data_IF_028265410465
#
_entry.id   IF_028265410465
#
_cell.length_a   1.000
_cell.length_b   1.000
_cell.length_c   1.000
_cell.angle_alpha   90.00
_cell.angle_beta   90.00
_cell.angle_gamma   90.00
#
_symmetry.space_group_name_H-M   'P 1'
#
loop_
_entity.id
_entity.type
_entity.pdbx_description
1 polymer ?
#
# COMPACT_ATOMS: atom_id res chain seq x y z
N UNK A 1 13.84 -8.76 -10.68
CA UNK A 1 13.37 -7.92 -9.05
C UNK A 1 14.59 -9.16 -8.91
N UNK A 2 15.13 -8.61 -7.60
CA UNK A 2 15.74 -10.25 -7.20
C UNK A 2 15.29 -9.94 -5.33
N UNK A 3 14.71 -10.94 -5.31
CA UNK A 3 13.86 -11.72 -4.39
C UNK A 3 14.68 -11.81 -3.08
N UNK A 4 15.85 -12.79 -3.22
CA UNK A 4 16.78 -12.55 -1.66
C UNK A 4 16.96 -11.29 -1.12
N UNK A 5 17.28 -10.22 -1.95
CA UNK A 5 17.78 -8.74 -1.76
C UNK A 5 16.76 -8.56 -0.86
N UNK A 6 15.95 -8.31 -1.65
CA UNK A 6 14.44 -8.06 -0.75
C UNK A 6 14.12 -8.82 0.21
N UNK A 7 14.17 -9.70 0.29
CA UNK A 7 13.97 -11.05 1.97
C UNK A 7 14.99 -10.20 3.00
N UNK A 8 16.31 -10.17 2.47
CA UNK A 8 17.07 -10.01 3.39
C UNK A 8 17.40 -8.55 3.85
N UNK A 9 17.00 -7.86 3.16
CA UNK A 9 16.24 -6.49 3.25
C UNK A 9 15.31 -6.04 4.10
N UNK A 10 13.83 -6.81 4.12
CA UNK A 10 12.72 -6.95 4.97
C UNK A 10 13.81 -7.22 6.18
N UNK A 11 14.12 -8.61 6.41
CA UNK A 11 14.35 -8.72 7.88
C UNK A 11 15.22 -8.09 8.98
N UNK A 12 16.25 -7.40 7.98
CA UNK A 12 17.06 -6.19 8.52
C UNK A 12 16.37 -5.41 8.95
N UNK A 13 15.31 -4.81 8.10
CA UNK A 13 14.26 -3.67 8.83
C UNK A 13 13.28 -4.03 9.29
N UNK A 14 12.60 -5.05 9.89
CA UNK A 14 11.93 -5.42 11.05
C UNK A 14 13.21 -5.88 11.88
N UNK A 15 13.94 -6.71 11.83
CA UNK A 15 14.71 -6.48 12.84
C UNK A 15 14.73 -5.06 13.99
N UNK A 16 15.49 -4.24 13.39
CA UNK A 16 15.49 -2.80 13.15
C UNK A 16 14.31 -1.89 14.02
N UNK A 17 13.20 -2.50 13.66
CA UNK A 17 11.63 -1.77 14.04
C UNK A 17 11.65 -3.27 15.58
N UNK A 18 11.88 -4.29 15.41
CA UNK A 18 11.62 -4.97 16.91
C UNK A 18 12.67 -4.51 17.78
N UNK A 19 14.04 -4.32 17.65
CA UNK A 19 14.78 -3.08 18.64
C UNK A 19 14.76 -1.68 19.28
N UNK A 20 13.37 -1.29 18.78
CA UNK A 20 12.92 -0.08 18.91
C UNK A 20 11.59 -0.08 20.18
N UNK A 21 11.13 -1.32 20.38
CA UNK A 21 10.05 -1.52 20.75
C UNK A 21 8.64 -0.88 20.82
N UNK A 22 8.53 -0.51 20.02
CA UNK A 22 7.07 0.58 19.74
C UNK A 22 6.27 0.02 19.44
N UNK A 23 5.92 -1.18 18.50
CA UNK A 23 4.94 -1.77 18.41
C UNK A 23 5.10 -3.46 19.00
N UNK A 24 3.81 -3.89 19.05
CA UNK A 24 3.62 -5.22 19.48
C UNK A 24 4.72 -6.39 18.89
N UNK A 25 5.14 -6.90 19.27
CA UNK A 25 6.64 -8.50 18.71
C UNK A 25 4.91 -9.17 17.79
N UNK A 26 3.91 -8.93 18.36
CA UNK A 26 3.22 -10.08 17.40
C UNK A 26 2.82 -9.60 16.06
N UNK A 27 2.79 -8.58 16.46
CA UNK A 27 2.28 -7.53 14.71
C UNK A 27 3.36 -7.55 14.13
N UNK A 28 4.61 -7.39 14.48
CA UNK A 28 6.07 -6.73 13.55
C UNK A 28 5.87 -8.72 12.73
N UNK A 29 6.10 -9.23 13.72
CA UNK A 29 5.90 -10.42 12.92
C UNK A 29 5.25 -11.30 12.12
N UNK A 30 3.63 -11.16 12.17
CA UNK A 30 2.54 -11.08 11.58
C UNK A 30 2.71 -10.52 9.92
N UNK A 31 3.68 -9.20 9.93
CA UNK A 31 3.59 -8.20 8.97
C UNK A 31 4.76 -9.14 8.39
N UNK A 32 5.63 -9.10 8.95
CA UNK A 32 7.27 -9.86 8.41
C UNK A 32 6.79 -10.88 7.54
N UNK A 33 6.07 -12.24 8.48
CA UNK A 33 5.75 -13.39 7.91
C UNK A 33 4.57 -13.14 6.14
N UNK A 34 3.76 -12.12 6.45
CA UNK A 34 2.90 -11.58 5.38
C UNK A 34 3.88 -11.29 4.04
N UNK A 35 4.54 -10.50 4.42
CA UNK A 35 5.29 -9.44 3.71
C UNK A 35 6.19 -10.90 2.75
N UNK A 36 7.42 -11.85 3.33
CA UNK A 36 7.96 -13.03 2.98
C UNK A 36 7.27 -13.20 2.55
N UNK A 37 6.07 -13.64 2.78
CA UNK A 37 5.24 -14.54 1.64
C UNK A 37 4.63 -13.84 0.39
N UNK A 38 4.36 -12.49 0.57
CA UNK A 38 4.12 -11.82 -0.22
C UNK A 38 4.79 -11.57 -1.60
N UNK A 39 6.50 -11.60 -1.25
CA UNK A 39 7.68 -11.43 -2.08
C UNK A 39 8.20 -12.84 -2.43
N UNK A 40 7.64 -13.87 -1.80
CA UNK A 40 7.69 -15.19 -2.62
C UNK A 40 6.79 -15.25 -3.81
N UNK A 41 5.55 -15.13 -3.25
CA UNK A 41 4.36 -15.32 -4.36
C UNK A 41 4.77 -14.49 -5.53
N UNK A 42 5.49 -13.44 -5.40
CA UNK A 42 5.80 -12.63 -6.58
C UNK A 42 6.50 -12.93 -7.46
N UNK A 43 7.51 -13.52 -7.01
CA UNK A 43 8.80 -14.18 -7.77
C UNK A 43 8.15 -15.47 -8.77
N UNK A 44 6.64 -15.93 -8.16
CA UNK A 44 6.36 -16.92 -8.50
C UNK A 44 5.25 -16.27 -10.48
N UNK A 45 5.04 -15.06 -9.64
CA UNK A 45 3.57 -14.92 -10.52
C UNK A 45 4.26 -14.98 -12.03
N UNK A 46 3.84 -14.83 -13.33
CA UNK A 46 3.75 -14.89 -14.37
C UNK A 46 3.08 -13.52 -14.48
N UNK A 47 3.58 -12.65 -15.26
CA UNK A 47 2.82 -10.97 -15.99
C UNK A 47 1.69 -11.75 -16.78
N UNK A 48 1.21 -10.95 -16.73
CA UNK A 48 -0.89 -10.95 -16.95
C UNK A 48 -0.33 -9.71 -17.98
N UNK A 49 -0.16 -9.82 -19.18
CA UNK A 49 -0.40 -8.13 -20.19
C UNK A 49 -2.12 -8.43 -20.27
N UNK A 50 -2.25 -6.71 -19.80
CA UNK A 50 -3.74 -5.95 -20.02
C UNK A 50 -3.87 -6.52 -21.29
N UNK A 51 -4.67 -6.34 -22.13
CA UNK A 51 -5.61 -6.05 -23.76
C UNK A 51 -5.18 -4.87 -23.83
N UNK A 52 -4.75 -4.43 -25.16
CA UNK A 52 -4.59 -3.16 -25.59
C UNK A 52 -5.15 -2.04 -25.41
N UNK A 53 -7.09 -2.60 -25.85
CA UNK A 53 -8.52 -2.25 -25.77
C UNK A 53 -8.44 -1.53 -24.16
N UNK A 54 -8.08 -2.16 -23.86
CA UNK A 54 -8.21 -1.73 -22.53
C UNK A 54 -7.52 -0.14 -21.84
N UNK A 55 -6.07 -0.54 -22.42
CA UNK A 55 -5.06 0.95 -22.20
C UNK A 55 -6.17 2.33 -22.10
N UNK A 56 -5.78 3.04 -21.58
CA UNK A 56 -6.51 4.48 -21.58
C UNK A 56 -5.48 4.99 -22.74
N UNK A 57 -6.11 5.53 -23.79
CA UNK A 57 -5.29 6.63 -24.99
C UNK A 57 -4.63 7.38 -24.57
N UNK A 58 -3.67 7.61 -25.23
CA UNK A 58 -2.47 8.74 -24.79
C UNK A 58 -3.39 10.45 -24.26
N UNK A 59 -4.13 10.73 -25.11
CA UNK A 59 -4.67 11.83 -25.29
C UNK A 59 -5.77 12.18 -23.71
N UNK A 60 -6.35 10.86 -22.93
CA UNK A 60 -6.77 11.04 -21.92
C UNK A 60 -6.03 11.16 -20.49
N UNK A 61 -4.67 10.13 -21.07
CA UNK A 61 -3.70 10.10 -19.51
C UNK A 61 -3.08 11.62 -19.79
N UNK A 62 -2.90 12.26 -20.24
CA UNK A 62 -2.30 13.77 -20.49
C UNK A 62 -3.27 14.48 -19.70
N UNK A 63 -4.64 14.43 -19.75
CA UNK A 63 -5.57 14.67 -19.19
C UNK A 63 -5.70 14.84 -17.62
N UNK A 64 -4.75 13.39 -17.01
CA UNK A 64 -4.49 12.71 -15.75
C UNK A 64 -5.39 11.96 -15.62
N UNK A 65 -5.86 10.84 -16.57
CA UNK A 65 -6.61 9.74 -16.88
C UNK A 65 -5.74 8.61 -16.76
N UNK A 66 -5.88 7.14 -15.71
CA UNK A 66 -4.80 6.35 -15.31
C UNK A 66 -4.42 5.44 -16.35
N UNK A 67 -3.74 5.02 -16.70
CA UNK A 67 -3.29 3.91 -17.55
C UNK A 67 -3.96 2.75 -17.50
N UNK A 68 -4.77 2.48 -16.49
CA UNK A 68 -5.85 1.10 -16.31
C UNK A 68 -6.31 1.44 -15.16
N UNK A 69 -7.41 0.94 -15.69
CA UNK A 69 -8.66 1.38 -14.42
C UNK A 69 -8.32 -0.13 -13.05
N UNK A 70 -8.79 -0.29 -12.08
CA UNK A 70 -8.10 -1.32 -11.06
C UNK A 70 -8.89 -2.15 -11.26
N UNK A 71 -10.27 -2.08 -11.23
CA UNK A 71 -10.98 -3.65 -11.84
C UNK A 71 -10.64 -4.20 -13.58
N UNK A 72 -9.94 -3.81 -14.00
CA UNK A 72 -9.31 -4.12 -15.41
C UNK A 72 -8.10 -5.07 -15.08
N UNK A 73 -7.27 -4.62 -14.03
CA UNK A 73 -5.90 -4.85 -13.60
C UNK A 73 -6.18 -7.15 -14.12
N UNK A 74 -5.56 -7.25 -14.88
CA UNK A 74 -4.67 -8.69 -15.13
C UNK A 74 -4.08 -9.23 -14.39
N UNK A 75 -4.85 -10.26 -13.50
CA UNK A 75 -4.83 -11.42 -12.21
C UNK A 75 -5.03 -12.48 -13.09
N UNK A 76 -3.70 -13.58 -11.71
CA UNK A 76 -3.64 -14.99 -11.61
C UNK A 76 -4.88 -15.05 -10.57
N UNK A 77 -6.26 -15.03 -10.53
CA UNK A 77 -7.08 -15.37 -9.38
C UNK A 77 -7.05 -16.85 -8.64
N UNK A 78 -6.69 -17.46 -9.60
CA UNK A 78 -6.23 -18.80 -8.50
C UNK A 78 -4.79 -19.34 -8.03
N UNK A 79 -3.66 -18.40 -8.78
CA UNK A 79 -2.52 -18.07 -7.71
C UNK A 79 -3.15 -17.11 -6.38
N UNK A 80 -4.29 -16.12 -6.52
CA UNK A 80 -3.82 -15.02 -5.27
C UNK A 80 -5.42 -15.65 -4.56
N UNK A 81 -6.24 -16.89 -4.95
CA UNK A 81 -7.05 -18.00 -3.88
C UNK A 81 -6.29 -18.85 -3.25
N UNK A 82 -4.79 -19.23 -3.88
CA UNK A 82 -4.13 -20.02 -3.08
C UNK A 82 -3.76 -19.20 -2.07
N UNK A 83 -3.22 -18.01 -2.49
CA UNK A 83 -1.96 -16.85 -1.19
C UNK A 83 -3.32 -16.56 -0.11
N UNK A 84 -4.44 -16.09 -0.83
CA UNK A 84 -5.43 -15.84 0.26
C UNK A 84 -5.50 -17.37 1.44
N UNK A 85 -5.97 -18.30 1.01
CA UNK A 85 -5.75 -19.24 1.85
C UNK A 85 -4.68 -19.69 2.77
N UNK A 86 -3.16 -19.34 1.98
CA UNK A 86 -2.03 -19.24 2.76
C UNK A 86 -1.87 -18.33 4.20
N UNK A 87 -2.44 -17.08 3.57
CA UNK A 87 -2.48 -15.85 4.68
C UNK A 87 -3.56 -16.01 5.98
N UNK A 88 -4.60 -17.03 5.42
CA UNK A 88 -5.75 -17.27 6.29
C UNK A 88 -5.51 -17.87 7.19
N UNK A 89 -4.95 -19.25 6.83
CA UNK A 89 -4.14 -20.40 8.10
C UNK A 89 -3.11 -19.75 8.68
N UNK A 90 -2.49 -18.53 8.53
CA UNK A 90 -1.22 -18.14 8.78
C UNK A 90 -1.97 -16.99 10.36
N UNK A 91 -3.30 -16.34 9.63
CA UNK A 91 -3.88 -15.77 11.08
C UNK A 91 -4.92 -16.48 11.71
N UNK A 92 -4.73 -18.05 11.50
CA UNK A 92 -5.73 -18.49 12.41
C UNK A 92 -4.78 -18.77 13.32
N UNK A 93 -3.52 -19.26 13.52
CA UNK A 93 -2.53 -19.26 14.44
C UNK A 93 -2.80 -18.21 15.62
N UNK A 94 -2.64 -16.79 14.84
CA UNK A 94 -2.58 -15.76 15.97
C UNK A 94 -3.52 -15.94 17.24
N UNK A 95 -3.68 -15.17 17.90
CA UNK A 95 -4.01 -15.33 19.26
C UNK A 95 -5.36 -13.94 18.98
N UNK A 96 -6.25 -14.11 19.64
CA UNK A 96 -7.44 -12.86 19.85
C UNK A 96 -8.21 -12.76 18.99
N UNK A 97 -8.09 -10.87 18.51
CA UNK A 97 -9.22 -10.78 17.82
C UNK A 97 -8.24 -11.37 16.19
N UNK A 98 -7.72 -11.29 15.66
CA UNK A 98 -7.47 -11.74 14.38
C UNK A 98 -7.28 -13.37 13.84
N UNK A 99 -6.85 -14.17 14.76
CA UNK A 99 -7.32 -15.55 14.82
C UNK A 99 -8.84 -15.76 15.08
N UNK A 100 -9.84 -14.71 15.45
CA UNK A 100 -11.02 -14.69 15.93
C UNK A 100 -11.70 -14.63 14.60
N UNK A 101 -11.03 -13.57 13.89
CA UNK A 101 -11.61 -13.47 12.45
C UNK A 101 -11.39 -14.05 11.49
N UNK A 102 -10.39 -14.42 11.79
CA UNK A 102 -9.79 -15.59 10.34
C UNK A 102 -10.88 -16.57 10.46
N UNK A 103 -11.14 -16.81 12.01
CA UNK A 103 -12.28 -17.98 11.94
C UNK A 103 -13.30 -17.81 11.58
N UNK A 104 -14.03 -16.84 11.53
CA UNK A 104 -15.10 -16.31 11.12
C UNK A 104 -15.48 -16.59 9.43
N UNK A 105 -14.30 -15.85 9.07
CA UNK A 105 -13.68 -16.06 7.51
C UNK A 105 -13.85 -16.90 6.89
N UNK A 106 -12.94 -18.20 7.41
CA UNK A 106 -12.74 -19.89 7.65
C UNK A 106 -13.89 -20.70 7.63
N UNK A 107 -15.22 -20.15 8.38
CA UNK A 107 -16.77 -20.82 8.82
C UNK A 107 -17.41 -20.43 7.68
N UNK A 108 -17.37 -19.02 7.39
CA UNK A 108 -18.42 -18.41 6.29
C UNK A 108 -17.90 -19.25 4.81
N UNK A 109 -16.37 -19.35 4.30
CA UNK A 109 -16.12 -19.84 3.39
C UNK A 109 -17.13 -21.63 3.84
N UNK A 110 -16.43 -22.10 4.53
CA UNK A 110 -16.64 -23.78 4.86
C UNK A 110 -18.73 -23.43 4.21
N UNK A 111 -19.59 -22.58 4.99
CA UNK A 111 -20.90 -22.29 4.67
C UNK A 111 -21.52 -21.97 3.47
N UNK A 112 -20.42 -21.39 2.18
CA UNK A 112 -20.89 -21.26 1.27
C UNK A 112 -21.58 -19.67 1.58
N UNK A 113 -21.47 -18.61 2.90
CA UNK A 113 -21.32 -17.47 2.88
C UNK A 113 -20.76 -16.69 2.27
N UNK A 114 -19.31 -16.77 2.41
CA UNK A 114 -18.17 -16.36 1.54
C UNK A 114 -17.71 -16.01 0.57
N UNK A 115 -17.90 -15.67 -0.19
CA UNK A 115 -16.98 -15.71 -1.73
C UNK A 115 -15.34 -15.33 -2.35
N UNK A 116 -14.19 -15.95 -1.99
CA UNK A 116 -13.05 -15.18 -2.35
C UNK A 116 -12.94 -14.38 -3.52
N UNK A 117 -13.81 -14.84 -4.47
CA UNK A 117 -13.66 -14.61 -6.19
C UNK A 117 -14.44 -13.05 -5.46
N UNK A 118 -15.03 -13.06 -5.24
CA UNK A 118 -16.00 -11.87 -5.25
C UNK A 118 -15.90 -10.78 -4.32
N UNK A 119 -14.90 -11.62 -3.33
CA UNK A 119 -14.50 -10.75 -2.13
C UNK A 119 -13.53 -9.80 -3.13
N UNK A 120 -12.33 -10.33 -3.87
CA UNK A 120 -11.17 -10.47 -4.96
C UNK A 120 -11.77 -8.98 -5.64
N UNK A 121 -12.88 -9.61 -6.45
CA UNK A 121 -13.63 -8.45 -7.08
C UNK A 121 -14.12 -6.99 -6.27
N UNK A 122 -14.80 -7.39 -5.47
CA UNK A 122 -15.34 -6.13 -4.42
C UNK A 122 -14.21 -5.28 -4.42
N UNK A 123 -12.79 -5.68 -3.78
CA UNK A 123 -11.71 -5.18 -3.36
C UNK A 123 -11.23 -4.43 -4.76
N UNK A 124 -11.27 -4.51 -5.85
CA UNK A 124 -10.99 -4.55 -7.16
C UNK A 124 -11.85 -3.52 -7.55
N UNK A 125 -12.95 -2.87 -7.37
CA UNK A 125 -13.83 -2.16 -7.46
C UNK A 125 -13.79 -0.97 -6.09
N UNK A 126 -13.21 -1.33 -5.38
CA UNK A 126 -13.51 -0.12 -4.04
C UNK A 126 -14.94 -0.53 -3.50
N UNK A 127 -15.18 -1.88 -3.47
CA UNK A 127 -16.85 -1.84 -2.83
C UNK A 127 -16.96 -2.12 -1.45
N UNK A 128 -16.44 -0.82 -0.88
CA UNK A 128 -16.97 -0.25 0.67
C UNK A 128 -17.93 -1.34 1.03
N UNK A 129 -19.18 -1.53 1.00
CA UNK A 129 -20.25 -1.91 1.91
C UNK A 129 -20.19 -3.64 1.64
N UNK A 130 -19.57 -4.18 0.55
CA UNK A 130 -19.19 -5.86 0.89
C UNK A 130 -18.14 -5.47 2.06
N UNK A 131 -17.19 -5.08 2.11
CA UNK A 131 -16.28 -5.30 2.95
C UNK A 131 -16.88 -4.60 4.73
N UNK A 132 -17.49 -3.89 4.72
CA UNK A 132 -18.29 -2.84 5.57
C UNK A 132 -19.17 -4.16 6.65
N UNK A 133 -20.08 -4.78 5.82
CA UNK A 133 -20.78 -5.75 6.13
C UNK A 133 -19.96 -7.12 6.67
N UNK A 134 -18.87 -7.30 6.51
CA UNK A 134 -18.01 -8.36 7.22
C UNK A 134 -17.48 -7.93 8.37
N UNK A 135 -16.95 -6.37 8.36
CA UNK A 135 -16.34 -5.96 9.31
C UNK A 135 -17.77 -5.77 11.11
N UNK A 136 -18.74 -5.30 10.39
CA UNK A 136 -19.42 -5.84 11.70
C UNK A 136 -19.66 -6.97 12.27
N UNK A 137 -19.19 -8.48 11.58
CA UNK A 137 -19.40 -9.97 12.43
C UNK A 137 -18.01 -9.82 12.92
N UNK A 138 -17.05 -8.85 12.49
CA UNK A 138 -15.72 -9.12 13.35
C UNK A 138 -14.97 -7.95 14.04
N UNK A 139 -15.94 -7.47 15.10
CA UNK A 139 -15.44 -5.99 15.66
C UNK A 139 -14.14 -5.60 16.90
N UNK A 140 -13.46 -7.03 16.83
CA UNK A 140 -12.14 -6.68 17.60
C UNK A 140 -10.94 -7.09 16.15
N UNK A 141 -11.34 -7.29 14.69
CA UNK A 141 -10.72 -7.00 14.01
C UNK A 141 -11.62 -6.86 12.58
N UNK A 142 -11.63 -5.84 12.60
CA UNK A 142 -12.78 -5.10 11.41
C UNK A 142 -12.43 -5.19 10.04
N UNK A 143 -11.03 -5.35 9.69
CA UNK A 143 -10.59 -4.84 8.70
C UNK A 143 -10.07 -6.51 8.22
N UNK A 144 -9.70 -7.49 8.84
CA UNK A 144 -8.91 -8.83 8.50
C UNK A 144 -9.53 -9.04 6.88
N UNK A 145 -11.19 -9.07 6.48
CA UNK A 145 -11.16 -9.68 5.49
C UNK A 145 -10.79 -8.82 4.19
N UNK A 146 -10.74 -7.07 4.30
CA UNK A 146 -9.82 -6.65 3.41
C UNK A 146 -8.77 -6.59 2.98
N UNK A 147 -7.94 -6.66 4.54
CA UNK A 147 -6.67 -7.11 4.59
C UNK A 147 -6.19 -8.21 4.07
N UNK A 148 -6.71 -9.89 4.22
CA UNK A 148 -6.58 -10.33 3.42
C UNK A 148 -6.73 -10.35 1.81
N UNK A 149 -7.69 -9.93 1.50
CA UNK A 149 -7.56 -9.51 0.08
C UNK A 149 -6.60 -8.79 -1.02
N UNK A 150 -6.46 -7.57 0.29
CA UNK A 150 -5.40 -7.02 -0.62
C UNK A 150 -3.98 -7.81 -0.43
N UNK A 151 -3.49 -8.27 0.52
CA UNK A 151 -2.58 -9.07 0.67
C UNK A 151 -2.22 -10.13 -0.27
N UNK A 152 -3.14 -10.94 -0.67
CA UNK A 152 -3.39 -12.10 -1.98
C UNK A 152 -3.36 -11.34 -2.99
N UNK A 153 -3.75 -10.19 -3.59
CA UNK A 153 -3.79 -9.70 -4.84
C UNK A 153 -2.38 -9.24 -5.01
N UNK A 154 -1.83 -8.71 -4.23
CA UNK A 154 -0.56 -7.68 -4.10
C UNK A 154 0.32 -8.15 -4.87
N UNK A 155 0.72 -9.36 -4.96
CA UNK A 155 1.78 -10.06 -5.61
C UNK A 155 1.82 -10.01 -7.49
N UNK A 156 0.29 -10.08 -7.60
CA UNK A 156 -0.07 -10.01 -8.65
C UNK A 156 -0.22 -8.91 -9.53
N UNK A 157 -0.58 -8.07 -8.76
CA UNK A 157 -1.09 -6.62 -8.96
C UNK A 157 0.25 -5.60 -9.21
N UNK A 158 1.37 -5.83 -7.79
CA UNK A 158 2.45 -5.52 -8.58
C UNK A 158 3.50 -6.12 -9.94
N UNK A 159 3.33 -7.34 -10.46
CA UNK A 159 3.75 -8.16 -11.54
C UNK A 159 2.53 -7.29 -12.46
N UNK A 160 2.15 -7.17 -12.76
CA UNK A 160 1.14 -6.66 -13.92
C UNK A 160 1.52 -5.20 -13.71
N UNK A 161 1.58 -4.24 -12.68
CA UNK A 161 1.93 -2.79 -12.50
C UNK A 161 3.56 -2.48 -13.17
N UNK A 162 4.38 -3.59 -13.14
CA UNK A 162 5.84 -3.71 -13.37
C UNK A 162 5.84 -3.49 -14.98
N UNK A 163 4.88 -4.90 -15.40
CA UNK A 163 4.42 -4.91 -17.13
C UNK A 163 3.65 -2.96 -17.78
N UNK A 164 3.05 -2.70 -16.61
CA UNK A 164 2.30 -1.24 -16.97
C UNK A 164 3.33 -0.12 -17.21
N UNK A 165 4.14 -0.37 -16.39
CA UNK A 165 5.70 0.91 -16.43
C UNK A 165 5.89 1.11 -17.63
N UNK A 166 6.11 0.28 -18.20
CA UNK A 166 6.65 0.12 -19.68
C UNK A 166 6.01 0.81 -20.42
N UNK A 167 4.82 1.85 -20.24
CA UNK A 167 3.82 2.53 -21.15
C UNK A 167 4.44 4.16 -20.75
N UNK A 168 4.87 4.18 -19.60
CA UNK A 168 4.91 5.64 -19.29
C UNK A 168 6.37 5.97 -18.80
N UNK A 169 6.78 7.58 -18.52
CA UNK A 169 7.92 7.47 -18.21
C UNK A 169 7.08 8.69 -16.89
N UNK A 170 7.53 7.28 -15.62
CA UNK A 170 7.61 7.90 -14.02
C UNK A 170 8.43 8.82 -13.89
N UNK A 171 9.61 9.21 -14.52
CA UNK A 171 10.59 10.42 -13.98
C UNK A 171 10.20 11.35 -14.29
N UNK A 172 9.40 11.56 -15.37
CA UNK A 172 8.39 12.84 -15.17
C UNK A 172 7.48 13.07 -14.37
N UNK A 173 7.74 14.72 -13.84
CA UNK A 173 6.70 15.04 -13.20
C UNK A 173 5.18 14.70 -13.55
N UNK A 174 4.68 13.90 -13.07
CA UNK A 174 3.10 14.02 -12.86
C UNK A 174 2.14 14.41 -11.75
N UNK A 175 1.64 15.70 -12.46
CA UNK A 175 1.22 16.75 -11.31
C UNK A 175 -0.60 15.88 -10.97
N UNK A 176 -1.31 15.19 -11.45
CA UNK A 176 -2.55 14.97 -10.60
C UNK A 176 -2.60 13.82 -9.52
N UNK A 177 -1.24 13.87 -8.78
CA UNK A 177 -1.53 13.40 -7.16
C UNK A 177 -1.63 12.09 -7.34
N UNK A 178 -2.68 11.31 -7.90
CA UNK A 178 -2.68 10.07 -7.53
C UNK A 178 -1.67 9.17 -8.82
N UNK A 179 -1.75 7.55 -8.56
CA UNK A 179 -1.29 6.95 -9.88
C UNK A 179 -1.36 7.08 -11.32
N UNK A 180 -0.19 7.37 -11.79
CA UNK A 180 -0.85 7.43 -13.08
C UNK A 180 -0.70 6.30 -14.31
N UNK A 181 -0.57 5.03 -13.07
CA UNK A 181 -0.86 3.77 -13.97
C UNK A 181 -2.75 3.10 -13.22
N UNK A 182 -2.42 2.79 -11.76
CA UNK A 182 -3.72 2.67 -11.80
C UNK A 182 -5.31 3.69 -10.84
N UNK A 183 -4.43 4.84 -10.76
CA UNK A 183 -5.89 6.23 -10.55
C UNK A 183 -5.66 6.35 -8.73
N UNK A 184 -4.93 5.23 -8.22
CA UNK A 184 -5.53 5.46 -6.87
C UNK A 184 -4.44 6.62 -6.19
N UNK A 185 -4.83 6.48 -5.15
CA UNK A 185 -3.89 7.80 -4.46
C UNK A 185 -2.77 7.00 -3.66
N UNK A 186 -1.83 7.85 -3.35
CA UNK A 186 -0.43 7.34 -2.85
C UNK A 186 -0.47 6.65 -1.16
N UNK A 187 0.44 5.70 -0.83
CA UNK A 187 0.73 5.27 0.26
C UNK A 187 1.35 6.35 1.00
N UNK A 188 2.76 6.65 0.74
CA UNK A 188 3.64 6.74 1.03
C UNK A 188 4.43 7.80 0.08
N UNK A 189 5.44 9.26 0.44
CA UNK A 189 6.23 9.71 -0.49
C UNK A 189 7.69 9.31 0.11
N UNK A 190 8.72 9.41 -0.77
CA UNK A 190 9.97 9.48 -0.75
C UNK A 190 10.56 10.70 -1.08
N UNK A 191 11.80 11.32 -0.80
CA UNK A 191 12.72 12.38 -1.17
C UNK A 191 14.33 11.85 -1.56
N UNK A 192 14.21 11.62 -2.32
CA UNK A 192 15.41 11.12 -3.40
C UNK A 192 16.46 12.00 -4.35
N UNK A 193 17.69 11.31 -4.04
CA UNK A 193 18.89 12.37 -4.82
C UNK A 193 19.24 13.21 -3.77
N UNK A 194 20.15 14.05 -4.05
CA UNK A 194 20.90 15.39 -3.67
C UNK A 194 19.62 16.45 -3.67
N UNK A 195 19.15 16.16 -4.43
CA UNK A 195 18.08 17.62 -5.49
C UNK A 195 16.52 17.30 -4.77
N UNK A 196 16.45 15.88 -3.87
CA UNK A 196 15.32 15.92 -2.94
C UNK A 196 14.21 15.61 -4.25
N UNK A 197 14.11 15.09 -5.47
CA UNK A 197 13.36 15.04 -5.99
C UNK A 197 12.25 13.75 -5.10
N UNK A 198 10.55 14.18 -5.13
CA UNK A 198 9.40 13.98 -4.85
C UNK A 198 9.14 12.54 -5.77
N UNK A 199 8.88 11.36 -4.78
CA UNK A 199 8.70 9.90 -5.45
C UNK A 199 7.42 9.91 -4.22
N UNK A 200 6.45 9.31 -5.16
CA UNK A 200 5.03 8.57 -4.59
C UNK A 200 4.65 7.66 -4.82
N UNK A 201 4.70 6.63 -3.83
CA UNK A 201 4.38 4.99 -3.93
C UNK A 201 2.87 4.60 -3.75
N UNK A 202 2.30 4.34 -4.83
CA UNK A 202 0.77 3.89 -5.18
C UNK A 202 0.46 3.00 -4.02
N UNK A 203 -0.97 3.76 -2.98
CA UNK A 203 -1.49 2.55 -2.00
C UNK A 203 -2.05 1.13 -2.64
N UNK A 204 -2.32 1.27 -4.03
CA UNK A 204 -3.03 -0.26 -4.61
C UNK A 204 -1.56 -0.75 -5.37
N UNK A 205 -1.40 -0.29 -6.38
CA UNK A 205 0.07 -0.84 -6.90
C UNK A 205 1.31 -1.32 -6.70
N UNK A 206 1.68 0.08 -5.85
CA UNK A 206 3.11 -0.26 -4.93
C UNK A 206 3.93 0.65 -6.05
N UNK A 207 3.67 0.97 -7.31
CA UNK A 207 4.76 1.77 -8.19
C UNK A 207 4.67 2.97 -8.00
N UNK A 208 6.61 3.65 -8.11
CA UNK A 208 6.43 4.26 -7.28
C UNK A 208 7.09 5.59 -8.76
N UNK A 209 6.39 6.84 -8.19
CA UNK A 209 6.18 8.02 -9.81
C UNK A 209 6.42 9.35 -9.24
N UNK A 210 6.74 9.65 -10.26
CA UNK A 210 7.79 11.60 -9.60
C UNK A 210 6.59 12.46 -9.50
N UNK A 211 6.33 12.84 -8.62
CA UNK A 211 5.73 14.81 -8.46
C UNK A 211 6.17 15.67 -8.16
N UNK A 212 5.97 16.65 -8.66
CA UNK A 212 6.45 18.35 -8.14
C UNK A 212 6.48 18.30 -6.76
N UNK A 213 7.92 18.64 -5.93
CA UNK A 213 7.84 18.56 -4.91
C UNK A 213 7.16 19.30 -3.95
N UNK A 214 6.18 20.80 -4.80
CA UNK A 214 5.49 21.36 -3.78
C UNK A 214 4.37 21.84 -4.65
N UNK A 215 3.99 20.19 -4.06
CA UNK A 215 2.30 20.13 -4.45
C UNK A 215 1.46 18.62 -3.59
N UNK A 216 0.58 19.51 -3.22
CA UNK A 216 0.01 18.45 -2.49
C UNK A 216 -0.63 17.24 -3.52
N UNK A 217 -0.98 16.11 -3.05
CA UNK A 217 -0.98 15.07 -3.94
C UNK A 217 -2.79 14.37 -3.63
N UNK A 218 -3.29 15.16 -3.23
CA UNK A 218 -4.63 15.42 -2.76
C UNK A 218 -5.80 15.86 -3.30
N UNK A 219 -5.34 17.31 -3.01
CA UNK A 219 -6.35 18.52 -3.69
C UNK A 219 -5.31 19.25 -4.65
N UNK A 220 -4.25 19.19 -4.97
CA UNK A 220 -3.15 19.64 -5.67
C UNK A 220 -2.95 21.49 -5.83
N UNK A 221 -2.88 21.54 -4.33
CA UNK A 221 -2.26 22.58 -4.07
C UNK A 221 -0.54 23.11 -4.14
N UNK A 222 -0.71 24.29 -4.34
CA UNK A 222 1.05 24.48 -4.77
C UNK A 222 1.72 25.88 -4.49
N UNK A 223 0.08 26.49 -3.19
CA UNK A 223 0.42 27.54 -2.42
C UNK A 223 1.46 26.96 -1.20
N UNK A 224 2.64 27.59 -1.25
CA UNK A 224 3.97 27.19 0.02
C UNK A 224 3.84 27.55 1.19
N UNK A 225 2.84 28.56 1.30
CA UNK A 225 2.30 28.87 2.81
C UNK A 225 1.39 28.40 2.69
N UNK A 226 0.64 27.14 2.29
CA UNK A 226 -0.06 26.04 2.83
C UNK A 226 0.52 24.78 2.95
N UNK A 227 1.47 24.66 2.66
CA UNK A 227 2.06 22.98 2.42
C UNK A 227 3.48 23.33 3.32
N UNK A 228 2.66 22.94 4.62
CA UNK A 228 3.90 22.33 5.74
C UNK A 228 4.43 21.02 6.11
N UNK A 229 5.35 20.54 6.76
CA UNK A 229 6.19 20.02 7.20
C UNK A 229 6.20 19.40 8.23
N UNK A 230 6.43 18.28 9.33
CA UNK A 230 7.21 18.09 10.50
C UNK A 230 7.89 16.62 10.67
N UNK A 231 9.13 16.89 11.13
CA UNK A 231 9.69 15.46 11.36
C UNK A 231 9.52 15.24 12.82
N UNK A 232 9.90 14.08 13.04
CA UNK A 232 9.93 13.44 14.24
C UNK A 232 11.14 13.63 14.72
N UNK A 233 11.32 14.41 16.08
CA UNK A 233 12.71 14.89 16.37
C UNK A 233 13.71 13.88 17.14
N UNK A 234 13.63 12.61 17.22
CA UNK A 234 14.64 11.68 17.33
C UNK A 234 15.05 10.36 16.46
N UNK A 235 14.00 10.66 15.07
CA UNK A 235 14.55 10.05 13.81
C UNK A 235 14.61 10.40 12.80
N UNK A 236 15.85 10.67 12.79
CA UNK A 236 16.12 11.61 11.40
C UNK A 236 15.17 10.50 9.93
N UNK A 237 15.04 11.73 9.22
CA UNK A 237 14.38 10.95 7.76
C UNK A 237 12.94 10.48 7.71
N UNK A 238 12.37 10.44 8.88
CA UNK A 238 11.59 10.63 8.43
C UNK A 238 10.35 11.87 8.64
N UNK A 239 9.33 12.44 7.64
CA UNK A 239 8.68 13.35 7.84
C UNK A 239 7.13 13.12 7.65
N UNK A 240 6.35 14.02 8.20
CA UNK A 240 5.21 14.15 7.47
C UNK A 240 4.80 15.92 6.73
N UNK A 241 4.91 15.33 5.22
CA UNK A 241 3.99 16.74 4.50
C UNK A 241 2.36 16.82 4.98
N UNK A 242 2.40 18.04 5.29
CA UNK A 242 0.43 18.59 5.34
C UNK A 242 0.16 19.69 4.39
N UNK A 243 -1.29 19.61 4.11
CA UNK A 243 -1.47 20.77 3.63
C UNK A 243 -2.73 21.26 3.96
N UNK A 244 -2.50 22.74 4.53
CA UNK A 244 -4.06 23.40 5.14
C UNK A 244 -5.10 23.84 4.52
N UNK A 245 -4.82 23.27 3.08
CA UNK A 245 -5.91 23.91 2.16
C UNK A 245 -7.26 22.33 2.45
N UNK A 246 -6.43 21.07 2.15
CA UNK A 246 -7.70 19.79 2.80
C UNK A 246 -7.07 19.72 3.86
N UNK A 247 -6.63 19.69 4.55
CA UNK A 247 -6.24 18.93 6.03
C UNK A 247 -5.59 17.43 6.23
N UNK A 248 -5.07 17.16 4.79
CA UNK A 248 -4.79 15.87 4.73
C UNK A 248 -3.09 15.62 4.85
N UNK A 249 -2.50 14.55 5.51
CA UNK A 249 -1.68 14.70 4.91
C UNK A 249 -0.52 13.15 4.32
N UNK A 250 0.56 13.45 3.94
CA UNK A 250 1.16 11.71 3.68
C UNK A 250 2.51 11.68 4.34
N UNK A 251 2.71 10.82 4.89
CA UNK A 251 4.29 10.70 5.27
C UNK A 251 5.47 10.63 4.13
N UNK A 252 6.57 10.93 4.65
CA UNK A 252 7.40 10.99 3.37
C UNK A 252 9.01 10.42 4.26
N UNK A 253 9.14 9.62 3.72
CA UNK A 253 10.93 9.25 3.52
C UNK A 253 12.19 10.17 2.88
N UNK A 254 13.23 10.72 3.75
CA UNK A 254 13.72 11.79 3.19
C UNK A 254 15.31 11.17 2.98
N UNK A 255 15.27 10.42 2.13
CA UNK A 255 16.82 9.65 1.87
C UNK A 255 18.07 10.14 1.68
N UNK A 256 17.74 12.01 1.96
CA UNK A 256 19.13 12.73 1.57
C UNK A 256 20.06 12.48 3.03
N UNK A 257 18.79 11.99 4.13
CA UNK A 257 19.06 12.01 5.68
C UNK A 257 19.23 10.55 6.12
N UNK A 258 19.05 9.54 5.47
CA UNK A 258 19.17 8.19 5.56
C UNK A 258 20.22 7.38 4.51
N UNK A 259 20.96 6.74 4.67
CA UNK A 259 21.70 5.84 3.99
C UNK A 259 20.99 4.30 4.38
N UNK A 260 20.00 4.08 3.18
CA UNK A 260 19.21 3.04 3.14
C UNK A 260 18.24 2.63 1.72
N UNK A 261 18.35 1.46 1.63
CA UNK A 261 17.32 1.27 0.77
C UNK A 261 15.48 1.32 0.87
N UNK A 262 15.14 1.86 -0.02
CA UNK A 262 13.46 2.37 0.38
C UNK A 262 12.96 0.89 0.29
N UNK A 263 12.07 0.34 1.40
CA UNK A 263 10.66 -0.51 1.33
C UNK A 263 9.76 -0.05 1.65
N UNK A 264 8.86 0.94 0.90
CA UNK A 264 7.61 1.82 1.05
C UNK A 264 7.11 1.34 2.37
N UNK A 265 6.37 0.09 2.27
CA UNK A 265 5.44 -0.45 3.05
C UNK A 265 5.66 -1.02 4.66
N UNK A 266 7.36 -1.22 4.79
CA UNK A 266 8.29 -1.29 6.04
C UNK A 266 8.39 -0.08 6.20
N UNK A 267 8.78 1.44 5.70
CA UNK A 267 8.97 2.54 5.95
C UNK A 267 7.15 3.20 6.74
N UNK A 268 5.99 3.04 6.49
CA UNK A 268 5.16 3.38 6.69
C UNK A 268 4.49 2.94 8.10
N UNK A 269 5.29 1.43 7.97
CA UNK A 269 5.14 0.68 9.55
C UNK A 269 6.00 1.24 10.24
N UNK A 270 7.13 2.00 9.98
CA UNK A 270 8.36 2.11 10.30
C UNK A 270 8.26 3.63 11.34
N UNK A 271 7.29 4.35 10.44
CA UNK A 271 7.38 5.76 11.03
C UNK A 271 5.40 5.98 11.54
N UNK A 272 5.03 5.06 11.64
CA UNK A 272 3.68 4.90 12.34
C UNK A 272 3.25 5.95 13.63
N UNK A 273 4.42 6.31 14.85
CA UNK A 273 4.28 7.37 15.93
C UNK A 273 3.66 8.91 14.86
N UNK A 274 4.12 8.88 13.64
CA UNK A 274 3.83 10.18 13.24
C UNK A 274 2.84 10.62 12.28
N UNK A 275 1.54 9.19 11.99
CA UNK A 275 0.68 9.28 11.97
C UNK A 275 -0.20 9.89 13.15
N UNK A 276 -0.03 9.12 14.60
CA UNK A 276 -0.50 9.11 16.14
C UNK A 276 -0.65 10.66 15.90
N UNK A 277 0.75 11.28 15.94
CA UNK A 277 0.84 12.98 15.76
C UNK A 277 0.61 13.85 14.93
N UNK A 278 -0.09 13.72 13.74
CA UNK A 278 -0.22 14.21 12.55
C UNK A 278 -2.10 13.98 12.97
N UNK A 279 -2.44 13.18 13.32
CA UNK A 279 -3.77 13.03 13.72
C UNK A 279 -4.15 14.03 14.98
N UNK A 280 -2.86 13.79 15.61
CA UNK A 280 -3.62 14.57 16.83
C UNK A 280 -3.20 16.47 16.50
N UNK A 281 -2.82 16.88 15.32
CA UNK A 281 -3.01 17.93 14.68
C UNK A 281 -4.15 18.07 13.81
N UNK A 282 -5.03 17.33 13.48
CA UNK A 282 -6.48 17.25 13.02
C UNK A 282 -6.07 17.11 11.46
N UNK A 283 -4.52 16.61 11.24
CA UNK A 283 -4.83 16.03 9.72
C UNK A 283 -5.05 14.74 9.62
N UNK A 284 -6.14 14.41 8.55
CA UNK A 284 -6.02 13.31 7.96
C UNK A 284 -5.53 12.45 6.90
N UNK A 285 -5.14 11.04 7.06
CA UNK A 285 -4.36 10.17 6.24
C UNK A 285 -5.63 9.92 4.84
N UNK A 286 -5.15 10.17 3.89
CA UNK A 286 -5.74 9.71 2.70
C UNK A 286 -6.16 8.00 2.35
N UNK A 287 -4.98 7.71 2.90
CA UNK A 287 -5.14 6.03 2.53
C UNK A 287 -4.48 5.08 3.56
N UNK A 288 -4.72 3.78 3.64
CA UNK A 288 -4.86 3.43 4.97
C UNK A 288 -3.41 2.76 4.46
N UNK A 289 -2.56 1.80 5.69
CA UNK A 289 -1.55 0.98 5.49
C UNK A 289 -1.81 0.23 4.63
N UNK A 290 -0.57 -0.68 4.33
CA UNK A 290 -1.04 -2.29 3.47
C UNK A 290 -1.28 -2.87 4.36
N UNK A 291 -1.09 -2.52 5.99
CA UNK A 291 -1.52 -3.86 7.32
C UNK A 291 -2.83 -3.34 7.27
N UNK A 292 -3.69 -2.58 7.07
CA UNK A 292 -5.01 -2.24 7.09
C UNK A 292 -5.34 -1.26 8.19
N UNK A 293 -4.25 -0.44 8.73
CA UNK A 293 -4.41 0.53 9.94
C UNK A 293 -3.76 1.97 9.36
#
# INVERSE_FOLDING_TARGET
>A
MDTEKELRLLKKRTDAIYAREFLPESLVSIISRVYETQLLARADAAPVVPPADKLTPVEKRVQGAPLLAREDFPLDRDQAGKLFNTLLDMLLEEKEGLGEAAGIIRDAIAAGELSVPDTFTAFLQADEPHFFTWAEKMPQAPRTLVFLAQAALTPGIEVAAAELEHHLDLNTPFRHGHCPICGSLPLIGELRAKEGFKHLTCSFCHSSYRVPRLLCPFCLEEDTGKLEFFEAGEEPGFRVDTCRTCNMYIKTTDFRKMDRNSLPLVDDLDSLPLDIRAQKENFKRATLSAWGF
#
